data_IF_845070268123
#
_entry.id   IF_845070268123
#
_cell.length_a   1.000
_cell.length_b   1.000
_cell.length_c   1.000
_cell.angle_alpha   90.00
_cell.angle_beta   90.00
_cell.angle_gamma   90.00
#
_symmetry.space_group_name_H-M   'P 1'
#
loop_
_entity.id
_entity.type
_entity.pdbx_description
1 polymer ?
#
# COMPACT_ATOMS: atom_id res chain seq x y z
N UNK A 1 -1.57 -5.30 -0.17
CA UNK A 1 -1.58 -4.72 0.82
C UNK A 1 -3.17 -4.76 1.10
N UNK A 2 -4.08 -4.90 2.18
CA UNK A 2 -5.24 -4.76 2.72
C UNK A 2 -5.37 -4.24 3.80
N UNK A 3 -6.64 -2.96 3.86
CA UNK A 3 -6.91 -2.60 5.28
C UNK A 3 -8.51 -2.73 5.84
N UNK A 4 -8.46 -2.19 6.81
CA UNK A 4 -10.22 -2.69 7.52
C UNK A 4 -10.08 -0.58 7.94
N UNK A 5 -11.17 -0.17 8.37
CA UNK A 5 -11.16 0.81 9.49
C UNK A 5 -11.82 0.36 10.76
N UNK A 6 -12.24 -0.52 10.68
CA UNK A 6 -12.83 -1.22 12.22
C UNK A 6 -12.31 -2.65 12.26
N UNK A 7 -11.20 -3.17 13.49
CA UNK A 7 -11.09 -4.68 13.58
C UNK A 7 -11.60 -5.76 13.59
N UNK A 8 -13.26 -5.46 13.06
CA UNK A 8 -14.31 -6.47 13.08
C UNK A 8 -13.65 -7.27 12.21
N UNK A 9 -14.03 -8.84 12.28
CA UNK A 9 -13.41 -10.03 11.89
C UNK A 9 -13.66 -10.48 10.67
N UNK A 10 -14.36 -9.76 9.71
CA UNK A 10 -14.69 -10.92 8.23
C UNK A 10 -14.24 -10.19 6.84
N UNK A 11 -14.10 -8.66 6.72
CA UNK A 11 -13.97 -8.60 5.43
C UNK A 11 -13.01 -7.19 5.74
N UNK A 12 -12.06 -7.40 4.95
CA UNK A 12 -11.02 -5.62 4.35
C UNK A 12 -12.20 -4.99 3.44
N UNK A 13 -11.90 -3.51 3.80
CA UNK A 13 -12.61 -2.81 3.19
C UNK A 13 -11.72 -2.37 2.20
N UNK A 14 -10.57 -2.60 1.40
CA UNK A 14 -9.91 -2.19 0.54
C UNK A 14 -8.68 -2.97 0.50
N UNK A 15 -8.03 -3.22 -1.15
CA UNK A 15 -6.66 -4.02 -1.51
C UNK A 15 -6.28 -3.22 -2.63
N UNK A 16 -4.93 -3.18 -2.30
CA UNK A 16 -4.01 -2.65 -3.42
C UNK A 16 -3.02 -4.31 -3.51
N UNK A 17 -3.21 -4.83 -5.02
CA UNK A 17 -2.52 -5.91 -5.42
C UNK A 17 -1.11 -5.48 -5.62
N UNK A 18 0.28 -6.07 -5.07
CA UNK A 18 1.52 -5.23 -5.25
C UNK A 18 2.10 -5.23 -6.67
N UNK A 19 1.42 -6.21 -7.93
CA UNK A 19 1.55 -5.83 -9.01
C UNK A 19 1.50 -4.85 -9.71
N UNK A 20 0.55 -4.21 -9.18
CA UNK A 20 0.09 -2.62 -9.46
C UNK A 20 0.48 -1.67 -9.09
N UNK A 21 1.49 -1.65 -7.70
CA UNK A 21 2.05 -0.67 -7.22
C UNK A 21 3.36 -0.58 -8.00
N UNK A 22 3.30 1.01 -8.32
CA UNK A 22 4.00 1.57 -9.13
C UNK A 22 5.12 2.38 -8.58
N UNK A 23 5.12 3.08 -7.71
CA UNK A 23 5.95 3.79 -6.96
C UNK A 23 4.82 3.79 -4.99
N UNK A 24 6.32 4.28 -4.69
CA UNK A 24 6.14 4.43 -3.18
C UNK A 24 6.97 6.24 -2.59
N UNK A 25 6.47 6.83 -2.25
CA UNK A 25 7.05 7.74 -1.98
C UNK A 25 6.77 8.61 -0.70
N UNK A 26 8.03 8.42 0.42
CA UNK A 26 8.40 8.56 1.94
C UNK A 26 8.04 10.36 1.55
N UNK A 27 7.48 10.16 3.09
CA UNK A 27 7.29 11.88 3.39
C UNK A 27 4.75 12.12 3.05
N UNK A 28 5.03 13.21 3.17
CA UNK A 28 3.30 13.96 2.82
C UNK A 28 3.80 14.82 2.11
N UNK A 29 4.49 15.00 0.31
CA UNK A 29 4.27 15.37 -0.35
C UNK A 29 3.43 15.19 -1.36
N UNK A 30 2.17 15.36 -1.34
CA UNK A 30 0.92 14.55 -2.05
C UNK A 30 -0.07 14.98 -1.16
N UNK A 31 -1.37 15.87 -2.43
CA UNK A 31 -2.66 15.86 -2.49
C UNK A 31 -3.71 15.67 -1.15
N UNK A 32 -3.32 14.13 -0.86
CA UNK A 32 -4.34 13.79 0.44
C UNK A 32 -3.60 14.42 1.92
N UNK A 33 -2.11 14.69 1.89
CA UNK A 33 -2.28 15.25 3.06
C UNK A 33 -2.40 16.75 3.15
N UNK A 34 -2.48 17.12 1.98
CA UNK A 34 -2.88 18.71 1.93
C UNK A 34 -4.44 19.19 2.37
N UNK A 35 -5.31 17.94 2.19
CA UNK A 35 -7.03 17.62 2.32
C UNK A 35 -6.91 17.67 3.96
N UNK A 36 -6.24 17.28 4.67
CA UNK A 36 -6.17 17.41 6.02
C UNK A 36 -4.81 18.37 6.92
N UNK A 37 -4.62 19.28 6.69
CA UNK A 37 -3.19 20.37 6.93
C UNK A 37 -3.07 20.13 8.38
N UNK A 38 -4.04 20.07 8.86
CA UNK A 38 -3.91 19.96 10.66
C UNK A 38 -3.72 19.02 11.37
N UNK A 39 -4.54 17.87 10.90
CA UNK A 39 -3.35 16.70 11.25
C UNK A 39 -2.30 16.07 10.77
N UNK A 40 -2.00 16.44 9.18
CA UNK A 40 -0.61 15.92 8.50
C UNK A 40 0.41 17.00 9.58
N UNK A 41 0.29 17.84 10.50
CA UNK A 41 1.28 18.72 10.74
C UNK A 41 1.62 18.06 11.67
N UNK A 42 0.77 17.19 12.77
CA UNK A 42 1.27 16.96 14.20
C UNK A 42 2.12 15.69 13.97
N UNK A 43 1.84 14.67 12.38
CA UNK A 43 2.49 13.98 11.99
C UNK A 43 3.97 13.93 11.44
N UNK A 44 5.18 13.11 11.81
CA UNK A 44 6.24 13.38 11.49
C UNK A 44 6.58 13.15 9.94
N UNK A 45 7.40 13.82 8.66
CA UNK A 45 7.38 13.36 7.93
C UNK A 45 7.78 12.52 7.28
N UNK A 46 8.98 11.60 8.46
CA UNK A 46 9.25 10.06 8.15
C UNK A 46 8.14 9.11 8.28
N UNK A 47 7.26 9.54 9.04
CA UNK A 47 6.26 8.84 9.51
C UNK A 47 5.80 7.87 8.22
N UNK A 48 5.42 8.70 7.22
CA UNK A 48 4.98 9.14 6.29
C UNK A 48 5.42 8.48 5.09
N UNK A 49 3.86 7.72 4.38
CA UNK A 49 4.63 7.21 2.88
C UNK A 49 3.08 7.05 2.04
N UNK A 50 3.61 6.98 0.51
CA UNK A 50 2.52 7.15 -0.36
C UNK A 50 2.80 6.11 -1.18
N UNK A 51 1.91 5.27 -1.42
CA UNK A 51 2.30 3.98 -2.46
C UNK A 51 0.51 4.63 -3.64
N UNK A 52 1.57 4.69 -4.76
CA UNK A 52 0.95 4.73 -6.13
C UNK A 52 0.88 3.71 -6.90
N UNK A 53 -0.25 3.34 -7.02
CA UNK A 53 -1.11 2.22 -7.89
C UNK A 53 -2.19 1.51 -9.06
N UNK A 54 -2.21 0.88 -9.43
CA UNK A 54 -3.58 0.73 -10.68
C UNK A 54 -3.05 0.68 -12.04
N UNK A 55 -3.66 0.27 -13.11
CA UNK A 55 -3.26 0.25 -14.46
C UNK A 55 -3.73 1.29 -15.26
N UNK A 56 -4.07 2.18 -14.62
CA UNK A 56 -4.76 3.28 -15.59
C UNK A 56 -3.53 4.49 -15.73
N UNK A 57 -3.71 5.32 -17.02
CA UNK A 57 -2.67 6.45 -17.09
C UNK A 57 -2.75 7.15 -15.36
N UNK A 58 -3.74 7.65 -15.00
CA UNK A 58 -4.24 8.26 -13.80
C UNK A 58 -4.29 7.50 -12.70
N UNK A 59 -3.19 6.65 -11.84
CA UNK A 59 -2.60 6.30 -10.62
C UNK A 59 -3.62 6.79 -9.85
N UNK A 60 -3.90 5.48 -9.24
CA UNK A 60 -4.90 5.68 -7.47
C UNK A 60 -3.22 6.08 -6.77
N UNK A 61 -3.94 6.07 -5.06
CA UNK A 61 -3.05 6.94 -4.18
C UNK A 61 -3.45 6.12 -2.92
N UNK A 62 -2.74 5.87 -2.22
CA UNK A 62 -2.95 5.27 -0.58
C UNK A 62 -1.79 5.99 0.12
N UNK A 63 -2.28 6.95 0.66
CA UNK A 63 -1.36 7.43 1.80
C UNK A 63 -1.67 7.27 3.12
N UNK A 64 -0.85 6.95 4.11
CA UNK A 64 -0.40 6.00 5.22
C UNK A 64 0.21 7.07 5.89
N UNK A 65 0.05 7.03 7.35
CA UNK A 65 0.78 7.94 8.44
C UNK A 65 0.79 6.60 9.40
N UNK A 66 2.18 5.87 9.71
CA UNK A 66 2.64 4.92 10.30
C UNK A 66 2.72 5.70 11.81
N UNK A 67 2.49 4.37 12.81
CA UNK A 67 2.58 5.00 14.32
C UNK A 67 3.96 5.14 15.00
N UNK A 68 4.81 4.69 14.30
CA UNK A 68 6.64 5.18 14.04
C UNK A 68 7.20 5.29 12.50
N UNK A 69 7.67 6.00 13.23
CA UNK A 69 9.29 6.16 12.01
C UNK A 69 9.98 4.76 11.37
N UNK A 70 10.17 3.94 12.76
CA UNK A 70 10.14 2.59 12.27
C UNK A 70 9.85 1.63 11.69
N UNK A 71 8.31 1.88 12.05
CA UNK A 71 7.20 1.19 11.35
C UNK A 71 7.18 1.35 9.60
N UNK A 72 7.10 2.93 9.24
CA UNK A 72 7.26 3.19 8.25
C UNK A 72 8.22 3.02 7.53
N UNK A 73 9.46 2.78 8.47
CA UNK A 73 10.89 2.58 7.63
C UNK A 73 10.49 0.79 7.22
N UNK A 74 10.16 0.10 8.06
CA UNK A 74 9.65 -1.03 7.81
C UNK A 74 9.02 -1.79 6.43
N UNK A 75 7.43 -0.66 6.24
CA UNK A 75 6.81 -0.48 5.77
C UNK A 75 7.17 -0.79 4.60
N UNK A 76 7.99 0.69 3.66
CA UNK A 76 8.79 1.12 2.39
C UNK A 76 9.82 0.16 2.58
N UNK A 77 10.25 -0.77 2.81
CA UNK A 77 11.70 -1.31 2.75
C UNK A 77 11.24 -2.56 2.32
N UNK A 78 9.85 -3.33 3.00
CA UNK A 78 8.92 -4.48 2.92
C UNK A 78 8.47 -4.37 1.36
N UNK A 79 7.86 -3.03 1.19
CA UNK A 79 7.06 -3.30 0.20
C UNK A 79 7.96 -2.87 -1.42
N UNK A 80 9.30 -2.41 -0.99
CA UNK A 80 10.39 -2.27 -2.18
C UNK A 80 11.09 -3.25 -2.24
N UNK A 81 11.02 -4.56 -1.62
CA UNK A 81 11.40 -5.69 -1.46
C UNK A 81 10.45 -6.46 -2.63
N UNK A 82 8.84 -6.80 -2.05
CA UNK A 82 8.29 -7.44 -2.28
C UNK A 82 7.32 -6.90 -3.42
N UNK A 83 7.45 -5.88 -4.15
CA UNK A 83 6.84 -5.41 -5.44
C UNK A 83 7.31 -6.01 -6.53
N UNK A 84 9.11 -5.75 -6.49
CA UNK A 84 9.72 -6.42 -7.51
C UNK A 84 9.92 -7.88 -7.59
N UNK A 85 9.96 -8.34 -6.40
CA UNK A 85 10.08 -9.83 -6.25
C UNK A 85 8.28 -10.58 -6.75
N UNK A 86 7.43 -9.77 -6.44
CA UNK A 86 6.13 -10.23 -7.06
C UNK A 86 5.92 -9.94 -8.55
N UNK A 87 6.67 -8.96 -9.17
CA UNK A 87 6.30 -8.74 -10.82
C UNK A 87 7.46 -10.02 -11.44
N UNK A 88 8.68 -10.02 -10.78
CA UNK A 88 9.75 -11.16 -11.39
C UNK A 88 9.10 -12.61 -11.01
N UNK A 89 8.08 -12.95 -10.20
CA UNK A 89 7.54 -14.13 -9.79
C UNK A 89 7.53 -15.41 -11.16
N UNK A 90 8.13 -16.45 -11.04
CA UNK A 90 7.84 -17.14 -12.53
C UNK A 90 6.16 -17.58 -12.57
N UNK A 91 5.56 -17.60 -13.76
CA UNK A 91 4.02 -18.01 -14.16
C UNK A 91 3.94 -18.69 -13.41
N UNK A 92 4.27 -19.99 -12.96
CA UNK A 92 3.24 -20.70 -11.76
C UNK A 92 3.04 -20.14 -10.65
N UNK A 93 3.88 -19.15 -9.90
CA UNK A 93 3.55 -18.40 -8.03
C UNK A 93 2.81 -17.36 -8.93
N UNK A 94 2.38 -17.07 -10.49
CA UNK A 94 1.78 -16.02 -10.73
C UNK A 94 0.33 -16.28 -10.48
N UNK A 95 0.08 -17.61 -10.87
CA UNK A 95 -0.95 -18.08 -11.42
C UNK A 95 -1.59 -19.01 -10.30
N UNK A 96 -0.72 -19.08 -9.32
CA UNK A 96 -0.96 -19.49 -7.88
C UNK A 96 -1.37 -18.76 -7.16
N UNK A 97 -1.11 -17.36 -6.94
CA UNK A 97 -1.67 -16.17 -5.93
C UNK A 97 -2.41 -16.01 -6.93
N UNK A 98 -2.56 -16.22 -7.81
CA UNK A 98 -3.97 -15.26 -8.60
C UNK A 98 -5.28 -16.43 -8.21
N UNK A 99 -4.94 -17.65 -8.08
CA UNK A 99 -5.98 -18.75 -7.84
C UNK A 99 -6.56 -18.42 -6.24
N UNK A 100 -5.24 -18.28 -5.58
CA UNK A 100 -5.70 -18.00 -4.20
C UNK A 100 -6.38 -16.90 -3.65
N UNK A 101 -6.23 -15.83 -4.45
CA UNK A 101 -7.23 -14.57 -4.80
C UNK A 101 -8.55 -14.71 -4.58
N UNK A 102 -8.91 -15.94 -6.09
CA UNK A 102 -10.29 -15.77 -6.33
C UNK A 102 -10.93 -17.06 -5.30
N UNK A 103 -9.95 -17.52 -4.49
CA UNK A 103 -10.25 -18.39 -3.56
C UNK A 103 -10.97 -17.90 -2.20
N UNK A 104 -10.28 -16.96 -1.90
CA UNK A 104 -10.61 -16.01 -1.07
C UNK A 104 -11.50 -15.27 -1.35
N UNK A 105 -11.62 -14.54 -2.50
CA UNK A 105 -13.28 -13.82 -2.79
C UNK A 105 -14.54 -14.35 -2.87
N UNK A 106 -14.76 -15.80 -2.70
CA UNK A 106 -15.56 -16.40 -2.41
C UNK A 106 -15.99 -16.72 -0.99
#
# INVERSE_FOLDING_TARGET
>A
IVWARSASTRSFEGAVEMREVHEIRVGKNYKDFERWPEEAKRIENLRCFVVFYGSEFKLKSLSIAALSEKECELWVKGLRHLVPDTIHAPYPLQVERWLRKEFYAM
#
